data_IF_144485397569
#
_entry.id   IF_144485397569
#
_cell.length_a   1.000
_cell.length_b   1.000
_cell.length_c   1.000
_cell.angle_alpha   90.00
_cell.angle_beta   90.00
_cell.angle_gamma   90.00
#
_symmetry.space_group_name_H-M   'P 1'
#
loop_
_entity.id
_entity.type
_entity.pdbx_description
1 polymer ?
#
# COMPACT_ATOMS: atom_id res chain seq x y z
N UNK A 1 -6.56 12.56 -9.09
CA UNK A 1 -5.25 11.76 -8.82
C UNK A 1 -4.40 12.31 -9.75
N UNK A 2 -3.42 12.10 -9.67
CA UNK A 2 -1.96 12.84 -10.84
C UNK A 2 -2.40 12.60 -12.11
N UNK A 3 -2.60 10.94 -12.41
CA UNK A 3 -2.76 10.81 -13.46
C UNK A 3 -3.57 10.99 -14.45
N UNK A 4 -4.89 11.56 -14.16
CA UNK A 4 -5.95 12.32 -14.29
C UNK A 4 -5.87 13.62 -15.16
N UNK A 5 -4.65 14.43 -14.78
CA UNK A 5 -4.25 15.65 -15.51
C UNK A 5 -3.37 15.19 -16.38
N UNK A 6 -3.42 16.39 -18.10
CA UNK A 6 -1.80 15.26 -18.40
C UNK A 6 -0.57 16.60 -18.59
N UNK A 7 -0.89 17.55 -17.25
CA UNK A 7 0.38 18.30 -17.18
C UNK A 7 1.09 17.29 -15.62
N UNK A 8 0.18 17.15 -14.73
CA UNK A 8 0.75 16.67 -13.95
C UNK A 8 1.30 15.47 -14.15
N UNK A 9 1.11 14.31 -15.07
CA UNK A 9 1.26 13.07 -15.67
C UNK A 9 2.26 13.35 -16.09
N UNK A 10 2.54 14.35 -17.03
CA UNK A 10 4.03 14.49 -17.69
C UNK A 10 4.68 14.64 -16.59
N UNK A 11 4.71 15.79 -15.65
CA UNK A 11 5.72 15.90 -14.41
C UNK A 11 6.05 14.69 -13.46
N UNK A 12 4.85 13.80 -13.50
CA UNK A 12 5.20 12.62 -12.60
C UNK A 12 5.53 11.35 -14.07
N UNK A 13 6.72 11.66 -14.50
CA UNK A 13 7.13 10.82 -15.64
C UNK A 13 7.49 9.52 -15.06
N UNK A 14 8.42 8.66 -15.92
CA UNK A 14 8.26 7.27 -15.64
C UNK A 14 9.77 6.49 -14.88
N UNK A 15 9.92 7.96 -14.05
CA UNK A 15 11.28 7.80 -13.57
C UNK A 15 10.81 7.77 -12.44
N UNK A 16 9.86 8.58 -11.93
CA UNK A 16 9.33 8.87 -10.97
C UNK A 16 8.53 7.64 -10.16
N UNK A 17 7.47 7.15 -11.36
CA UNK A 17 6.40 6.56 -11.80
C UNK A 17 7.25 4.99 -10.92
N UNK A 18 8.63 4.48 -11.22
CA UNK A 18 9.42 3.37 -10.85
C UNK A 18 9.56 3.59 -9.50
N UNK A 19 10.04 4.97 -9.07
CA UNK A 19 10.70 5.03 -7.58
C UNK A 19 9.18 4.79 -7.05
N UNK A 20 8.34 5.29 -6.86
CA UNK A 20 7.00 4.97 -6.44
C UNK A 20 6.71 3.45 -6.15
N UNK A 21 6.61 2.28 -7.59
CA UNK A 21 6.61 1.05 -7.53
C UNK A 21 7.62 0.27 -6.70
N UNK A 22 8.71 0.87 -6.83
CA UNK A 22 9.75 -0.03 -6.07
C UNK A 22 9.31 0.37 -4.69
N UNK A 23 9.15 1.75 -4.17
CA UNK A 23 9.16 1.83 -2.89
C UNK A 23 7.86 0.91 -2.47
N UNK A 24 6.67 0.83 -3.22
CA UNK A 24 5.53 0.14 -2.75
C UNK A 24 5.69 -1.53 -2.74
N UNK A 25 6.44 -2.23 -3.53
CA UNK A 25 7.22 -3.45 -3.86
C UNK A 25 8.34 -3.84 -2.54
N UNK A 26 8.70 -2.92 -2.00
CA UNK A 26 9.56 -3.31 -1.02
C UNK A 26 8.69 -3.36 0.61
N UNK A 27 7.90 -2.87 0.65
CA UNK A 27 7.12 -2.72 2.03
C UNK A 27 5.87 -3.95 1.76
N UNK A 28 5.84 -4.21 0.70
CA UNK A 28 4.95 -5.74 0.36
C UNK A 28 5.82 -7.04 -0.03
N UNK A 29 6.94 -7.19 -0.03
CA UNK A 29 8.14 -8.30 -0.08
C UNK A 29 8.21 -8.64 1.19
N UNK A 30 9.11 -9.69 0.85
CA UNK A 30 9.53 -10.72 1.94
C UNK A 30 10.91 -10.11 3.56
N UNK A 31 11.14 -8.96 2.45
CA UNK A 31 12.44 -8.34 3.48
C UNK A 31 12.01 -6.98 3.45
N UNK A 32 10.36 -7.10 3.79
CA UNK A 32 9.94 -5.48 4.30
C UNK A 32 10.30 -5.51 5.59
N UNK A 33 10.22 -4.08 6.45
CA UNK A 33 10.66 -4.09 7.69
C UNK A 33 9.70 -4.71 8.33
N UNK A 34 10.32 -5.81 9.97
CA UNK A 34 9.28 -6.13 10.54
C UNK A 34 8.30 -5.33 11.26
N UNK A 35 6.98 -5.43 11.40
CA UNK A 35 6.20 -4.71 11.48
C UNK A 35 5.44 -5.83 13.18
N UNK A 36 5.46 -5.53 14.07
CA UNK A 36 4.78 -6.31 15.24
C UNK A 36 3.96 -5.57 16.07
N UNK A 37 2.47 -5.66 16.19
CA UNK A 37 2.01 -7.22 15.65
C UNK A 37 1.63 -6.40 13.84
N UNK A 38 1.93 -7.43 12.99
CA UNK A 38 1.96 -7.41 11.33
C UNK A 38 0.81 -6.95 10.78
N UNK A 39 0.72 -5.85 10.24
CA UNK A 39 -0.70 -5.00 9.91
C UNK A 39 -0.92 -5.18 8.51
N UNK A 40 -2.36 -5.87 7.87
CA UNK A 40 -2.91 -6.26 6.48
C UNK A 40 -3.67 -4.97 6.25
N UNK A 41 -2.99 -4.12 5.11
CA UNK A 41 -4.17 -3.04 4.68
C UNK A 41 -5.15 -3.53 4.54
N UNK A 42 -5.13 -4.12 3.58
CA UNK A 42 -6.81 -4.79 2.46
C UNK A 42 -7.18 -4.01 1.38
N UNK A 43 -7.15 -2.86 1.46
CA UNK A 43 -7.57 -1.86 -0.18
C UNK A 43 -5.95 -0.97 -0.69
N UNK A 44 -5.34 -1.49 -0.89
CA UNK A 44 -3.93 -1.12 -1.78
C UNK A 44 -4.28 -0.49 -2.98
N UNK A 45 -4.66 0.33 -3.31
CA UNK A 45 -5.49 0.80 -4.53
C UNK A 45 -4.90 2.33 -4.81
N UNK A 46 -4.70 2.31 -6.01
CA UNK A 46 -4.25 4.07 -6.17
C UNK A 46 -4.62 5.21 -5.93
N UNK A 47 -5.69 5.58 -5.11
CA UNK A 47 -6.48 6.42 -4.77
C UNK A 47 -5.84 6.29 -3.10
N UNK A 48 -5.71 5.81 -2.26
CA UNK A 48 -4.76 4.81 -1.41
C UNK A 48 -3.35 4.99 -1.34
N UNK A 49 -2.75 5.54 -2.24
CA UNK A 49 -1.14 6.19 -2.22
C UNK A 49 -1.21 7.36 -2.64
N UNK A 50 -0.60 8.02 -1.59
CA UNK A 50 -0.21 9.43 -1.86
C UNK A 50 0.94 9.48 -1.74
N UNK A 51 1.27 10.70 -2.87
CA UNK A 51 2.36 11.62 -2.95
C UNK A 51 3.05 12.77 -2.51
N UNK A 52 3.76 12.84 -1.89
CA UNK A 52 4.39 13.97 -1.11
C UNK A 52 4.99 15.14 -2.48
N UNK A 53 5.66 16.22 -1.63
CA UNK A 53 6.25 17.49 -2.91
C UNK A 53 7.41 16.72 -3.57
N UNK A 54 7.87 15.35 -2.64
CA UNK A 54 9.77 14.66 -3.18
C UNK A 54 8.81 13.37 -3.80
N UNK A 55 7.19 13.27 -4.61
CA UNK A 55 7.31 12.44 -5.36
C UNK A 55 7.40 10.39 -3.92
N UNK A 56 7.71 10.96 -3.01
CA UNK A 56 7.57 9.57 -2.25
C UNK A 56 6.72 9.14 -1.70
N UNK A 57 6.21 8.05 -1.84
CA UNK A 57 5.14 7.07 -2.03
C UNK A 57 4.50 6.69 -0.39
N UNK A 58 3.39 6.86 -0.17
CA UNK A 58 3.02 6.76 1.15
C UNK A 58 1.19 6.30 1.02
N UNK A 59 0.95 4.95 1.94
CA UNK A 59 -0.26 4.38 2.15
C UNK A 59 -1.02 5.19 3.06
N UNK A 60 -2.14 5.52 2.24
CA UNK A 60 -3.36 5.76 3.09
C UNK A 60 -4.78 4.98 3.53
N UNK A 61 -5.75 5.16 3.99
CA UNK A 61 -6.70 5.26 4.71
C UNK A 61 -6.73 3.62 4.83
N UNK A 62 -5.99 3.65 6.13
CA UNK A 62 -6.60 2.17 6.80
C UNK A 62 -7.68 1.66 7.63
N UNK A 63 -8.64 2.57 7.37
CA UNK A 63 -10.38 2.30 7.41
C UNK A 63 -10.31 0.50 7.60
N UNK A 64 -9.71 0.00 6.24
CA UNK A 64 -9.95 -1.33 6.50
C UNK A 64 -8.75 -2.54 6.62
N UNK A 65 -8.06 -1.62 7.37
CA UNK A 65 -6.63 -2.32 8.05
C UNK A 65 -6.83 -3.66 9.06
N UNK A 66 -5.84 -4.19 9.03
CA UNK A 66 -6.54 -5.79 10.28
C UNK A 66 -5.04 -5.88 10.81
N UNK A 67 -5.00 -5.68 12.28
CA UNK A 67 -3.99 -6.46 12.47
C UNK A 67 -3.96 -7.79 12.73
N UNK A 68 -2.85 -8.66 12.05
CA UNK A 68 -2.94 -9.57 12.68
C UNK A 68 -2.50 -10.73 13.62
N UNK A 69 -2.90 -11.85 14.43
CA UNK A 69 -2.33 -12.49 15.33
C UNK A 69 -1.94 -13.64 15.17
N UNK A 70 -0.86 -13.96 15.78
CA UNK A 70 0.47 -14.94 15.39
C UNK A 70 -0.27 -15.98 15.87
N UNK A 71 -0.89 -15.99 16.53
CA UNK A 71 -1.73 -18.02 17.56
C UNK A 71 -3.20 -17.59 17.05
N UNK A 72 -3.50 -17.20 16.21
CA UNK A 72 -5.32 -17.27 16.11
C UNK A 72 -5.42 -17.04 14.38
N UNK A 73 -6.60 -17.56 13.77
CA UNK A 73 -7.34 -17.24 12.69
C UNK A 73 -7.84 -15.74 12.20
N UNK A 74 -6.83 -15.21 11.33
CA UNK A 74 -6.60 -13.69 10.80
C UNK A 74 -7.64 -13.76 9.55
N UNK A 75 -8.77 -14.77 9.26
CA UNK A 75 -9.91 -14.55 8.56
C UNK A 75 -10.78 -13.37 8.31
N UNK A 76 -11.24 -12.93 7.54
CA UNK A 76 -12.28 -11.61 7.50
C UNK A 76 -13.05 -12.12 7.13
N UNK A 77 -14.30 -11.11 6.69
CA UNK A 77 -14.70 -10.64 5.55
C UNK A 77 -14.79 -10.11 4.90
N UNK A 78 -14.74 -9.86 3.47
CA UNK A 78 -14.40 -10.03 2.35
C UNK A 78 -14.19 -7.59 2.40
N UNK A 79 -13.15 -7.73 2.50
CA UNK A 79 -12.54 -5.89 2.37
C UNK A 79 -11.70 -5.43 1.20
N UNK A 80 -11.54 -3.89 1.06
CA UNK A 80 -11.14 -3.50 0.05
C UNK A 80 -12.17 -3.31 -1.51
N UNK A 81 -11.08 -2.40 -2.36
CA UNK A 81 -11.53 -2.04 -3.80
C UNK A 81 -11.52 -3.42 -4.39
N UNK A 82 -12.91 -3.88 -5.07
CA UNK A 82 -13.35 -4.95 -5.27
C UNK A 82 -12.13 -5.43 -6.97
N UNK A 83 -11.86 -4.35 -8.01
CA UNK A 83 -10.71 -4.52 -8.89
C UNK A 83 -9.24 -4.68 -8.27
N UNK A 84 -9.09 -4.23 -6.94
CA UNK A 84 -7.44 -4.98 -6.44
C UNK A 84 -7.75 -6.13 -5.51
N UNK A 85 -9.04 -6.79 -5.03
CA UNK A 85 -8.76 -8.07 -4.51
C UNK A 85 -8.43 -9.08 -5.21
N UNK A 86 -7.33 -9.62 -4.35
CA UNK A 86 -6.58 -10.77 -4.88
C UNK A 86 -7.69 -12.59 -4.58
N UNK A 87 -7.47 -13.20 -5.54
CA UNK A 87 -8.24 -14.22 -5.64
C UNK A 87 -8.30 -15.26 -4.42
N UNK A 88 -7.34 -14.98 -3.96
CA UNK A 88 -7.30 -16.19 -2.63
C UNK A 88 -7.27 -14.99 -0.86
N UNK A 89 -7.82 -13.79 -0.74
CA UNK A 89 -8.40 -13.10 0.41
C UNK A 89 -7.07 -12.50 1.28
N UNK A 90 -5.46 -12.76 0.73
CA UNK A 90 -4.70 -12.28 1.58
C UNK A 90 -3.58 -11.14 0.90
N UNK A 91 -3.73 -9.89 0.85
CA UNK A 91 -2.77 -9.08 1.12
C UNK A 91 -1.88 -7.95 2.27
N UNK A 92 -1.15 -9.09 2.41
CA UNK A 92 0.10 -8.43 3.92
C UNK A 92 0.87 -7.40 3.23
N UNK A 93 0.28 -6.06 3.93
CA UNK A 93 1.48 -4.81 4.14
C UNK A 93 2.02 -4.93 5.59
N UNK A 94 3.21 -5.08 5.22
CA UNK A 94 4.04 -5.01 6.18
C UNK A 94 4.42 -3.67 6.08
N UNK A 95 3.88 -2.76 7.22
CA UNK A 95 4.33 -1.37 7.57
C UNK A 95 5.38 -0.95 8.47
N UNK A 96 6.92 -1.00 8.04
CA UNK A 96 7.68 -0.35 9.17
C UNK A 96 7.66 0.67 9.49
N UNK A 97 8.03 1.37 10.40
CA UNK A 97 7.90 2.34 11.27
C UNK A 97 8.42 3.62 10.23
N UNK A 98 8.85 3.04 8.81
CA UNK A 98 9.69 4.58 8.05
C UNK A 98 8.35 4.72 7.01
N UNK A 99 6.86 4.84 7.28
CA UNK A 99 5.85 5.01 6.23
C UNK A 99 4.71 5.50 6.80
N UNK A 100 5.39 5.45 8.44
CA UNK A 100 4.10 6.59 9.01
C UNK A 100 4.60 7.85 8.61
N UNK A 101 3.32 9.13 8.18
CA UNK A 101 3.68 10.04 8.21
C UNK A 101 4.31 10.89 6.52
#
# INVERSE_FOLDING_TARGET
MILCNDEAAKEFDWGKRLTVIKRCSLCLGPHAPECIPPIVHRDISSKNVLLDSEYEAHVSDFGTGKLLKLDSSNRTMLAGTYEYVAPGHELVVYLGSDLLF
#
